data_IF_254958673380
#
_entry.id   IF_254958673380
#
_cell.length_a   1.000
_cell.length_b   1.000
_cell.length_c   1.000
_cell.angle_alpha   90.00
_cell.angle_beta   90.00
_cell.angle_gamma   90.00
#
_symmetry.space_group_name_H-M   'P 1'
#
loop_
_entity.id
_entity.type
_entity.pdbx_description
1 polymer ?
#
# COMPACT_ATOMS: atom_id res chain seq x y z
N UNK A 1 7.46 -1.29 26.24
CA UNK A 1 7.47 0.13 25.68
C UNK A 1 6.56 0.01 24.58
N UNK A 2 5.37 1.32 25.04
CA UNK A 2 4.25 1.96 24.29
C UNK A 2 4.97 2.35 23.30
N UNK A 3 4.81 2.56 21.99
CA UNK A 3 5.25 3.35 20.90
C UNK A 3 4.04 4.51 20.92
N UNK A 4 4.58 5.62 21.21
CA UNK A 4 3.53 7.07 21.24
C UNK A 4 3.93 6.87 19.91
N UNK A 5 2.38 7.16 19.02
CA UNK A 5 2.12 7.47 17.44
C UNK A 5 2.13 8.72 17.81
N UNK A 6 2.97 9.26 17.31
CA UNK A 6 3.09 10.67 16.58
C UNK A 6 2.04 10.96 15.87
N UNK A 7 1.18 11.78 16.05
CA UNK A 7 0.35 12.55 15.16
C UNK A 7 0.58 13.34 14.45
N UNK A 8 0.62 13.13 13.38
CA UNK A 8 1.10 14.31 12.40
C UNK A 8 0.37 15.38 12.84
N UNK A 9 0.83 16.43 12.29
CA UNK A 9 -0.12 18.49 12.77
C UNK A 9 -0.72 18.65 11.84
N UNK A 10 -1.68 18.16 11.49
CA UNK A 10 -2.68 18.88 10.04
C UNK A 10 -3.32 20.10 11.18
N UNK A 11 -2.97 21.38 10.49
CA UNK A 11 -3.43 22.47 10.40
C UNK A 11 -5.39 22.47 10.18
N UNK A 12 -5.92 22.07 11.53
CA UNK A 12 -7.35 22.11 11.42
C UNK A 12 -8.01 20.86 11.90
N UNK A 13 -7.84 20.63 13.39
CA UNK A 13 -8.73 19.45 14.29
C UNK A 13 -9.84 20.31 14.48
N UNK A 14 -11.48 20.38 13.45
CA UNK A 14 -12.74 20.39 13.81
C UNK A 14 -13.29 19.02 14.80
N UNK A 15 -13.41 18.72 15.74
CA UNK A 15 -13.95 17.58 16.24
C UNK A 15 -15.56 17.15 15.79
N UNK A 16 -15.72 16.81 14.79
CA UNK A 16 -17.18 16.06 14.82
C UNK A 16 -17.10 14.71 15.03
N UNK A 17 -17.91 13.71 15.63
CA UNK A 17 -17.68 12.57 16.31
C UNK A 17 -19.10 12.30 15.18
N UNK A 18 -19.35 11.69 14.55
CA UNK A 18 -20.33 11.46 14.03
C UNK A 18 -19.77 9.67 13.40
N UNK A 19 -20.87 8.90 13.28
CA UNK A 19 -21.27 7.31 13.51
C UNK A 19 -19.90 7.03 12.61
N UNK A 20 -19.30 5.64 13.43
CA UNK A 20 -18.05 4.81 12.86
C UNK A 20 -18.53 4.63 11.12
N UNK A 21 -18.35 5.53 10.02
CA UNK A 21 -18.22 4.89 8.48
C UNK A 21 -17.14 4.66 9.02
N UNK A 22 -17.22 3.04 7.79
CA UNK A 22 -16.05 2.53 7.39
C UNK A 22 -14.59 3.40 6.86
N UNK A 23 -13.50 3.14 7.35
CA UNK A 23 -12.64 4.23 6.85
C UNK A 23 -12.40 4.25 4.99
N UNK A 24 -12.53 5.42 4.93
CA UNK A 24 -12.46 5.47 3.38
C UNK A 24 -11.14 4.73 3.24
N UNK A 25 -9.87 4.62 3.43
CA UNK A 25 -8.90 3.73 3.15
C UNK A 25 -8.43 2.21 3.31
N UNK A 26 -9.71 1.76 3.27
CA UNK A 26 -9.94 0.42 3.45
C UNK A 26 -8.92 -0.43 3.13
N UNK A 27 -8.27 0.09 1.75
CA UNK A 27 -7.00 -0.96 1.39
C UNK A 27 -5.53 -0.16 1.85
N UNK A 28 -5.35 0.71 2.97
CA UNK A 28 -4.18 1.10 3.46
C UNK A 28 -3.36 1.85 2.12
N UNK A 29 -1.98 2.01 2.57
CA UNK A 29 -1.34 3.21 2.08
C UNK A 29 0.24 2.36 1.54
N UNK A 30 0.50 2.42 0.56
CA UNK A 30 1.80 2.08 0.31
C UNK A 30 3.20 3.53 -0.13
N UNK A 31 4.50 2.94 -0.39
CA UNK A 31 4.98 3.64 -0.57
C UNK A 31 6.21 3.13 -1.34
N UNK A 32 6.78 3.25 -2.82
CA UNK A 32 7.63 2.81 -3.61
C UNK A 32 8.81 3.51 -4.31
N UNK A 33 9.38 2.70 -5.28
CA UNK A 33 10.26 3.10 -6.00
C UNK A 33 10.89 4.56 -5.22
N UNK A 34 12.16 4.32 -4.34
CA UNK A 34 12.43 4.97 -3.50
C UNK A 34 13.59 5.49 -3.83
N UNK A 35 13.81 6.88 -4.01
CA UNK A 35 14.84 7.56 -5.33
C UNK A 35 15.85 8.52 -4.08
N UNK A 36 17.12 8.97 -4.61
CA UNK A 36 18.23 10.03 -3.52
C UNK A 36 17.02 11.09 -3.71
N UNK A 37 16.03 11.54 -4.33
CA UNK A 37 15.01 12.83 -3.76
C UNK A 37 13.92 12.75 -4.02
N UNK A 38 12.99 11.12 -4.27
CA UNK A 38 12.24 11.57 -3.71
C UNK A 38 11.61 9.62 -3.58
N UNK A 39 9.65 9.66 -3.65
CA UNK A 39 9.45 8.47 -3.76
C UNK A 39 7.78 8.66 -4.24
N UNK A 40 7.29 7.18 -4.80
CA UNK A 40 6.03 6.89 -5.07
C UNK A 40 5.07 6.51 -3.73
N UNK A 41 4.30 7.55 -3.62
CA UNK A 41 3.21 6.99 -2.70
C UNK A 41 1.65 7.02 -3.49
N UNK A 42 1.23 6.03 -2.84
CA UNK A 42 0.08 5.11 -2.84
C UNK A 42 -1.20 5.10 -2.27
N UNK A 43 -2.55 5.57 -2.76
CA UNK A 43 -3.75 5.26 -1.66
C UNK A 43 -4.61 4.21 -2.65
N UNK A 44 -5.74 4.11 -2.00
CA UNK A 44 -7.05 3.53 -2.62
C UNK A 44 -8.30 4.32 -2.11
N UNK A 45 -9.40 5.16 -2.46
CA UNK A 45 -9.71 5.19 -1.47
C UNK A 45 -11.40 5.11 -1.83
N UNK A 46 -11.91 4.28 -0.98
CA UNK A 46 -13.82 4.06 -1.26
C UNK A 46 -14.37 5.22 -0.98
N UNK A 47 -15.08 5.18 -1.85
CA UNK A 47 -16.23 6.21 -1.69
C UNK A 47 -17.45 5.96 -1.49
N UNK A 48 -18.45 6.89 -1.23
CA UNK A 48 -20.51 6.57 -0.78
C UNK A 48 -20.37 5.93 -2.69
N UNK A 49 -21.38 5.29 -2.23
CA UNK A 49 -22.45 5.14 -3.58
C UNK A 49 -22.64 6.09 -4.43
N UNK A 50 -22.63 6.37 -5.72
CA UNK A 50 -22.61 7.00 -6.62
C UNK A 50 -21.78 8.04 -6.59
N UNK A 51 -20.58 8.24 -5.70
CA UNK A 51 -19.52 9.74 -5.66
C UNK A 51 -18.51 8.69 -6.69
N UNK A 52 -18.19 9.44 -8.33
CA UNK A 52 -17.04 9.12 -8.75
C UNK A 52 -15.93 9.56 -9.05
N UNK A 53 -15.29 10.53 -8.31
CA UNK A 53 -14.28 11.19 -7.78
C UNK A 53 -14.12 11.94 -6.64
N UNK A 54 -13.31 12.01 -6.05
CA UNK A 54 -12.75 12.80 -4.52
C UNK A 54 -11.58 13.59 -4.83
N UNK A 55 -11.29 14.70 -4.48
CA UNK A 55 -10.09 15.51 -4.23
C UNK A 55 -9.06 14.71 -3.05
N UNK A 56 -7.88 14.17 -2.78
CA UNK A 56 -7.63 13.55 -1.95
C UNK A 56 -6.20 14.35 -1.40
N UNK A 57 -5.86 14.60 -0.64
CA UNK A 57 -4.98 15.55 0.16
C UNK A 57 -3.75 14.64 0.70
N UNK A 58 -2.61 14.86 0.36
CA UNK A 58 -1.47 14.48 1.17
C UNK A 58 -0.25 15.16 1.49
N UNK A 59 0.48 14.28 2.28
CA UNK A 59 1.28 15.13 2.71
C UNK A 59 2.50 13.99 3.49
N UNK A 60 3.98 14.75 3.09
CA UNK A 60 4.94 14.18 3.78
C UNK A 60 5.76 14.74 4.84
N UNK A 61 5.70 14.29 6.31
CA UNK A 61 6.98 14.77 6.91
C UNK A 61 8.11 14.65 7.61
N UNK A 62 9.11 15.20 7.89
CA UNK A 62 10.79 14.20 8.36
C UNK A 62 9.97 13.41 9.27
N UNK A 63 10.49 12.16 9.74
CA UNK A 63 10.57 11.91 10.61
C UNK A 63 11.18 11.82 11.87
N UNK A 64 11.16 12.16 13.55
CA UNK A 64 12.10 12.53 14.13
C UNK A 64 11.31 13.38 15.26
N UNK A 65 12.00 13.73 16.55
CA UNK A 65 11.38 14.41 17.62
C UNK A 65 10.35 15.60 17.36
N UNK A 66 11.12 16.44 15.71
CA UNK A 66 10.64 17.75 15.38
C UNK A 66 10.37 17.40 13.94
N UNK A 67 8.86 16.75 14.17
CA UNK A 67 8.21 16.69 12.61
C UNK A 67 8.23 18.10 11.86
N UNK A 68 8.89 18.00 10.44
CA UNK A 68 8.37 19.50 9.79
C UNK A 68 7.94 18.67 8.25
N UNK A 69 6.69 19.69 7.70
CA UNK A 69 6.41 19.19 6.50
C UNK A 69 7.54 19.59 5.11
N UNK A 70 7.94 18.48 4.90
CA UNK A 70 8.99 18.29 3.84
C UNK A 70 7.86 18.57 1.87
N UNK A 71 6.96 17.63 1.69
CA UNK A 71 6.29 17.99 1.27
C UNK A 71 4.84 17.84 1.28
N UNK A 72 3.74 18.37 0.24
CA UNK A 72 1.94 18.24 0.67
C UNK A 72 1.61 18.87 -1.49
N UNK A 73 0.39 17.82 -1.16
CA UNK A 73 -0.41 18.09 -2.39
C UNK A 73 -1.94 18.03 -2.42
N UNK A 74 -2.73 18.19 -3.67
CA UNK A 74 -3.66 17.04 -3.48
C UNK A 74 -3.53 15.99 -4.96
N UNK A 75 -4.33 14.98 -4.94
CA UNK A 75 -4.68 14.56 -6.41
C UNK A 75 -5.75 14.00 -5.98
N UNK A 76 -6.37 13.37 -7.74
CA UNK A 76 -7.90 13.04 -7.50
C UNK A 76 -8.23 11.43 -7.84
N UNK A 77 -8.31 10.68 -6.95
CA UNK A 77 -9.09 9.68 -7.02
C UNK A 77 -10.14 9.73 -7.82
N UNK A 78 -10.14 8.88 -9.32
CA UNK A 78 -11.37 8.73 -9.64
C UNK A 78 -11.82 7.16 -10.33
N UNK A 79 -13.06 6.71 -10.52
CA UNK A 79 -13.54 5.67 -10.76
C UNK A 79 -13.10 5.31 -12.23
N UNK A 80 -12.26 5.75 -12.92
CA UNK A 80 -11.50 5.51 -14.20
C UNK A 80 -10.36 4.98 -13.74
N UNK A 81 -9.94 4.89 -12.51
CA UNK A 81 -8.73 4.42 -11.93
C UNK A 81 -8.57 3.77 -10.96
N UNK A 82 -9.88 2.93 -10.66
CA UNK A 82 -10.21 2.79 -9.22
C UNK A 82 -9.83 3.58 -8.10
N UNK A 83 -10.23 4.22 -8.01
CA UNK A 83 -9.57 5.61 -7.19
C UNK A 83 -8.62 5.41 -6.47
N UNK A 84 -7.92 5.26 -7.33
CA UNK A 84 -6.19 4.90 -6.66
C UNK A 84 -5.97 6.34 -6.99
N UNK A 85 -4.81 6.30 -5.87
CA UNK A 85 -4.11 7.46 -6.19
C UNK A 85 -2.74 7.44 -6.14
N UNK A 86 -1.58 8.08 -7.01
CA UNK A 86 -0.30 8.07 -6.99
C UNK A 86 0.44 9.01 -7.13
N UNK A 87 1.13 9.35 -6.67
CA UNK A 87 1.84 10.65 -5.64
C UNK A 87 3.47 10.54 -6.18
N UNK A 88 4.00 10.78 -7.31
CA UNK A 88 5.64 10.82 -7.49
C UNK A 88 6.03 12.43 -6.65
N UNK A 89 6.64 11.75 -5.00
CA UNK A 89 6.81 13.02 -4.74
C UNK A 89 8.65 12.86 -4.94
N UNK A 90 8.81 14.94 -5.04
CA UNK A 90 10.32 14.94 -5.36
C UNK A 90 10.73 16.16 -4.53
N UNK A 91 11.79 16.24 -4.38
CA UNK A 91 12.48 17.40 -3.18
C UNK A 91 12.81 16.91 -2.25
N UNK A 92 12.91 15.90 -2.00
CA UNK A 92 13.09 15.06 -0.71
C UNK A 92 14.71 15.30 -0.21
N UNK A 93 15.37 15.00 1.00
CA UNK A 93 16.78 14.87 1.41
C UNK A 93 17.11 13.24 1.02
N UNK A 94 18.31 12.95 0.38
CA UNK A 94 18.46 11.71 0.44
C UNK A 94 18.78 11.12 1.64
N UNK A 95 18.87 9.69 1.77
CA UNK A 95 18.75 8.97 3.13
C UNK A 95 18.30 9.03 4.28
N UNK A 96 17.43 9.92 3.63
CA UNK A 96 15.93 10.23 4.74
C UNK A 96 14.98 9.63 4.98
N UNK A 97 14.56 9.16 6.40
CA UNK A 97 13.05 8.53 7.08
C UNK A 97 12.21 10.20 6.85
N UNK A 98 10.23 9.43 6.60
CA UNK A 98 9.65 10.02 6.32
C UNK A 98 8.82 9.53 6.68
N UNK A 99 7.42 10.61 7.49
CA UNK A 99 6.01 9.69 7.36
C UNK A 99 5.35 10.24 6.22
N UNK A 100 4.45 9.48 6.01
CA UNK A 100 2.99 10.10 5.23
C UNK A 100 1.80 9.55 5.20
N UNK A 101 1.28 10.71 4.95
CA UNK A 101 -0.44 10.39 5.27
C UNK A 101 -1.18 11.12 4.41
N UNK A 102 -3.04 10.67 4.15
CA UNK A 102 -3.87 10.70 3.00
C UNK A 102 -4.87 11.41 3.76
N UNK A 103 -6.00 12.02 3.02
CA UNK A 103 -6.67 12.73 3.76
C UNK A 103 -7.81 12.73 2.49
N UNK A 104 -9.24 12.70 3.08
CA UNK A 104 -10.63 12.90 2.24
C UNK A 104 -11.44 13.08 3.31
N UNK A 105 -12.31 13.95 2.77
CA UNK A 105 -13.87 14.46 3.43
C UNK A 105 -13.35 14.34 5.02
N UNK A 106 -12.15 14.88 5.09
CA UNK A 106 -12.25 14.53 6.99
C UNK A 106 -11.67 13.83 7.34
N UNK A 107 -11.33 12.47 7.32
CA UNK A 107 -10.88 11.30 7.38
C UNK A 107 -9.45 11.10 6.95
N UNK A 108 -8.86 10.46 7.82
CA UNK A 108 -7.39 10.37 7.44
C UNK A 108 -6.91 9.01 7.32
N UNK A 109 -5.95 8.67 6.63
CA UNK A 109 -5.24 7.45 6.15
C UNK A 109 -4.40 7.19 7.47
N UNK A 110 -4.01 5.49 7.45
CA UNK A 110 -3.09 5.50 8.14
C UNK A 110 -1.74 6.03 7.91
N UNK A 111 -0.91 6.21 8.93
CA UNK A 111 0.36 6.76 8.33
C UNK A 111 1.33 5.36 7.96
N UNK A 112 1.78 6.18 6.91
CA UNK A 112 2.80 5.24 6.45
C UNK A 112 4.19 5.83 6.71
N UNK A 113 5.00 5.05 6.73
CA UNK A 113 6.54 5.49 6.83
C UNK A 113 7.53 5.04 5.69
N UNK A 114 8.21 5.68 5.16
CA UNK A 114 8.80 5.89 4.27
C UNK A 114 10.60 5.95 3.96
N UNK A 115 11.17 6.08 3.05
CA UNK A 115 12.90 6.47 2.76
C UNK A 115 12.84 6.72 1.77
N UNK A 116 13.87 7.81 1.50
CA UNK A 116 14.57 7.92 0.20
C UNK A 116 16.06 7.19 0.54
N UNK A 117 16.47 7.02 -0.51
CA UNK A 117 17.88 6.41 -1.19
C UNK A 117 19.20 7.29 -0.64
N UNK A 118 20.10 6.75 0.35
CA UNK A 118 21.39 7.81 0.38
C UNK A 118 21.72 7.57 -0.77
N UNK A 119 22.54 8.85 -1.45
CA UNK A 119 23.49 8.51 -2.26
C UNK A 119 24.81 7.62 -2.53
N UNK A 120 25.47 7.22 -1.44
CA UNK A 120 26.31 6.50 -0.93
C UNK A 120 26.13 5.98 0.27
N UNK A 121 26.31 4.51 0.14
CA UNK A 121 26.08 3.46 1.35
C UNK A 121 27.10 2.70 1.69
N UNK A 122 27.50 2.21 2.70
CA UNK A 122 28.66 0.97 3.24
C UNK A 122 27.46 -0.34 3.30
N UNK A 123 26.23 -0.08 3.68
CA UNK A 123 25.34 -0.94 4.26
C UNK A 123 23.58 -0.89 3.46
N UNK A 124 23.31 -1.98 2.72
CA UNK A 124 21.79 -1.63 2.67
C UNK A 124 20.79 -2.68 2.81
N UNK A 125 20.18 -2.92 4.08
CA UNK A 125 19.03 -4.03 4.16
C UNK A 125 18.24 -3.88 3.75
N UNK A 126 17.57 -5.04 2.90
CA UNK A 126 16.31 -5.10 2.42
C UNK A 126 15.68 -6.56 2.36
N UNK A 127 14.33 -6.87 2.83
CA UNK A 127 13.51 -7.73 2.77
C UNK A 127 12.93 -8.61 1.47
N UNK A 128 13.51 -9.64 0.94
CA UNK A 128 12.62 -10.13 -0.06
C UNK A 128 11.79 -11.18 -0.34
N UNK A 129 10.98 -11.12 -1.01
CA UNK A 129 9.69 -11.80 -0.91
C UNK A 129 9.14 -12.15 -2.32
N UNK A 130 7.73 -12.90 -2.72
CA UNK A 130 7.48 -13.46 -3.44
C UNK A 130 6.77 -14.40 -3.48
N UNK A 131 5.28 -14.43 -4.13
CA UNK A 131 4.56 -15.68 -4.19
C UNK A 131 3.54 -15.64 -3.45
N UNK A 132 2.65 -14.48 -3.43
CA UNK A 132 1.42 -14.31 -2.15
C UNK A 132 0.71 -14.80 -2.31
N UNK A 133 0.39 -16.29 -2.28
CA UNK A 133 -1.05 -16.66 -2.74
C UNK A 133 -2.39 -16.58 -1.68
N UNK A 134 -3.10 -15.79 -1.80
CA UNK A 134 -3.92 -15.38 -0.51
C UNK A 134 -5.07 -16.12 -0.05
N UNK A 135 -5.85 -16.92 -1.16
CA UNK A 135 -6.53 -18.48 -0.67
C UNK A 135 -5.43 -19.26 -0.10
N UNK A 136 -4.41 -19.58 -0.40
CA UNK A 136 -3.48 -20.64 0.42
C UNK A 136 -3.03 -20.33 1.77
N UNK A 137 -2.70 -18.86 2.46
CA UNK A 137 -2.73 -18.65 3.63
C UNK A 137 -2.51 -17.84 4.35
N UNK A 138 -2.17 -17.45 5.26
CA UNK A 138 -2.41 -15.79 6.14
C UNK A 138 -0.63 -15.50 5.52
N UNK A 139 -0.35 -13.66 5.57
CA UNK A 139 0.71 -12.95 5.46
C UNK A 139 1.60 -13.11 6.16
N UNK A 140 1.63 -13.86 7.38
CA UNK A 140 2.53 -13.52 8.34
C UNK A 140 3.81 -13.22 8.35
N UNK A 141 4.51 -13.57 7.39
CA UNK A 141 5.55 -13.49 7.32
C UNK A 141 5.88 -12.10 6.93
N UNK A 142 4.42 -10.99 6.48
CA UNK A 142 4.63 -10.15 5.96
C UNK A 142 4.45 -8.93 7.44
N UNK A 143 3.40 -9.21 7.95
CA UNK A 143 3.56 -9.01 9.73
C UNK A 143 5.00 -8.79 10.38
N UNK A 144 5.47 -10.09 9.87
CA UNK A 144 7.18 -10.33 10.85
C UNK A 144 8.29 -9.33 10.37
N UNK A 145 7.88 -9.06 8.98
CA UNK A 145 8.68 -8.19 7.97
C UNK A 145 8.59 -6.42 8.56
N UNK A 146 7.12 -6.50 8.35
CA UNK A 146 6.45 -4.92 8.97
C UNK A 146 7.33 -4.60 10.64
N UNK A 147 7.31 -5.58 11.04
CA UNK A 147 8.08 -5.07 12.96
C UNK A 147 9.77 -4.77 12.66
N UNK A 148 10.37 -4.80 11.28
CA UNK A 148 11.77 -4.93 11.30
C UNK A 148 12.23 -3.36 11.15
N UNK A 149 12.72 -2.72 12.05
CA UNK A 149 13.13 -1.03 12.09
C UNK A 149 13.81 -0.84 11.90
N UNK A 150 15.35 -1.31 10.91
CA UNK A 150 16.27 -1.29 10.55
C UNK A 150 16.46 -1.45 9.04
N UNK A 151 15.29 -2.02 8.16
CA UNK A 151 14.77 -2.11 6.59
C UNK A 151 15.24 -0.73 5.77
N UNK A 152 15.86 -1.24 4.73
CA UNK A 152 16.14 0.28 3.78
C UNK A 152 14.66 0.08 2.40
N UNK A 153 14.73 -0.94 2.20
CA UNK A 153 13.29 -1.65 1.36
C UNK A 153 12.86 -2.94 1.36
N UNK A 154 11.23 -3.22 1.08
CA UNK A 154 10.96 -4.60 0.31
C UNK A 154 11.39 -4.72 -0.91
N UNK A 155 11.79 -6.03 -1.65
CA UNK A 155 12.04 -6.14 -3.03
C UNK A 155 11.22 -7.15 -2.93
N UNK A 156 9.76 -7.39 -4.02
CA UNK A 156 8.35 -8.13 -4.55
C UNK A 156 9.42 -8.62 -5.51
N UNK A 157 9.26 -10.03 -5.54
CA UNK A 157 10.06 -10.44 -6.86
C UNK A 157 8.75 -10.96 -8.04
N UNK A 158 7.72 -10.71 -7.96
CA UNK A 158 6.57 -11.26 -8.29
C UNK A 158 5.57 -11.95 -7.73
N UNK A 159 4.50 -12.28 -8.53
CA UNK A 159 3.34 -13.05 -7.93
C UNK A 159 2.99 -12.45 -6.36
N UNK A 160 2.79 -11.26 -6.53
CA UNK A 160 2.24 -9.94 -5.60
C UNK A 160 0.73 -10.61 -5.70
N UNK A 161 -0.26 -11.29 -6.74
CA UNK A 161 -1.56 -11.56 -6.72
C UNK A 161 -1.60 -13.16 -7.57
N UNK A 162 -2.21 -14.11 -7.16
CA UNK A 162 -2.39 -15.08 -8.51
C UNK A 162 -4.11 -14.63 -9.16
N UNK A 163 -3.89 -15.28 -10.56
CA UNK A 163 -5.13 -14.75 -11.31
C UNK A 163 -6.16 -15.44 -11.28
N UNK A 164 -5.95 -17.38 -10.55
CA UNK A 164 -6.46 -18.33 -10.55
C UNK A 164 -7.94 -18.72 -10.00
N UNK A 165 -9.15 -19.46 -10.57
CA UNK A 165 -10.25 -19.45 -9.84
C UNK A 165 -10.11 -19.72 -8.50
N UNK A 166 -11.27 -19.93 -7.58
CA UNK A 166 -10.84 -20.07 -6.48
C UNK A 166 -10.59 -22.06 -6.49
N UNK A 167 -9.98 -22.66 -5.59
CA UNK A 167 -9.71 -24.17 -5.98
C UNK A 167 -8.78 -24.29 -6.66
N UNK A 168 -8.11 -24.20 -7.86
CA UNK A 168 -7.72 -24.00 -8.84
C UNK A 168 -6.34 -24.43 -8.27
N UNK A 169 -5.32 -23.13 -7.34
CA UNK A 169 -4.70 -23.16 -7.13
C UNK A 169 -4.52 -22.75 -5.27
N UNK A 170 -5.21 -23.08 -4.38
CA UNK A 170 -5.46 -22.88 -3.14
C UNK A 170 -7.02 -22.61 -2.87
N UNK A 171 -7.18 -23.44 -1.95
CA UNK A 171 -8.39 -23.51 -1.18
C UNK A 171 -9.14 -22.46 -0.46
N UNK A 172 -10.13 -20.94 -1.19
CA UNK A 172 -10.77 -20.50 0.24
C UNK A 172 -11.48 -20.34 1.44
N UNK A 173 -11.90 -22.26 1.00
CA UNK A 173 -12.87 -22.47 2.16
C UNK A 173 -12.29 -22.77 3.59
N UNK A 174 -10.81 -23.55 3.17
CA UNK A 174 -9.71 -24.18 3.58
C UNK A 174 -10.00 -22.66 5.09
N UNK A 175 -10.03 -21.57 4.72
CA UNK A 175 -9.36 -20.71 5.59
C UNK A 175 -10.57 -19.63 5.74
N UNK A 176 -11.44 -19.53 4.90
CA UNK A 176 -12.12 -18.34 4.73
C UNK A 176 -11.53 -16.78 3.87
N UNK A 177 -10.61 -17.45 2.75
CA UNK A 177 -10.11 -16.62 2.66
C UNK A 177 -10.15 -16.49 1.07
N UNK A 178 -11.36 -16.35 0.28
CA UNK A 178 -11.86 -16.42 -1.04
C UNK A 178 -11.67 -15.49 -1.65
N UNK A 179 -10.60 -15.60 -2.92
CA UNK A 179 -10.29 -14.48 -3.47
C UNK A 179 -11.15 -13.79 -4.42
N UNK A 180 -11.37 -12.67 -4.50
CA UNK A 180 -12.04 -12.15 -5.33
C UNK A 180 -12.05 -11.07 -6.68
N UNK A 181 -12.60 -11.49 -8.07
CA UNK A 181 -13.21 -12.77 -8.27
C UNK A 181 -13.07 -14.01 -8.08
N UNK A 182 -13.81 -15.01 -7.37
CA UNK A 182 -13.66 -16.45 -7.21
C UNK A 182 -13.22 -17.25 -8.59
N UNK A 183 -13.64 -16.40 -9.93
CA UNK A 183 -12.91 -17.49 -10.74
C UNK A 183 -11.81 -16.59 -11.26
N UNK A 184 -11.47 -16.98 -12.58
CA UNK A 184 -10.25 -16.28 -12.85
C UNK A 184 -10.17 -15.42 -13.31
N UNK A 185 -8.95 -14.36 -12.61
CA UNK A 185 -9.06 -12.95 -13.13
C UNK A 185 -8.59 -12.70 -14.65
N UNK A 186 -9.29 -12.32 -15.27
CA UNK A 186 -9.33 -11.89 -16.79
C UNK A 186 -9.63 -11.02 -17.57
N UNK A 187 -10.55 -10.19 -16.57
CA UNK A 187 -10.35 -8.56 -17.13
C UNK A 187 -9.90 -7.58 -16.31
N UNK A 188 -9.44 -6.18 -17.35
CA UNK A 188 -9.50 -5.18 -15.90
C UNK A 188 -9.77 -5.03 -14.59
N UNK A 189 -11.77 -5.15 -14.77
CA UNK A 189 -12.18 -5.44 -13.34
C UNK A 189 -11.97 -6.55 -12.55
N UNK A 190 -11.81 -7.63 -12.73
CA UNK A 190 -11.08 -8.59 -12.16
C UNK A 190 -10.26 -8.58 -11.93
N UNK A 191 -8.72 -8.12 -12.33
CA UNK A 191 -7.82 -7.89 -11.50
C UNK A 191 -8.03 -6.53 -10.59
N UNK A 192 -8.91 -5.12 -10.80
CA UNK A 192 -8.94 -4.43 -9.94
C UNK A 192 -9.32 -5.18 -8.48
N UNK A 193 -10.22 -6.12 -8.58
CA UNK A 193 -11.07 -6.71 -7.47
C UNK A 193 -9.77 -7.88 -6.52
N UNK A 194 -9.30 -8.54 -7.60
CA UNK A 194 -8.65 -9.40 -6.84
C UNK A 194 -7.50 -8.58 -6.41
N UNK A 195 -6.43 -7.61 -6.88
CA UNK A 195 -5.89 -6.47 -5.97
C UNK A 195 -6.64 -5.88 -4.32
N UNK A 196 -7.79 -5.10 -4.69
CA UNK A 196 -8.28 -5.07 -3.81
C UNK A 196 -8.38 -5.98 -2.82
N UNK A 197 -9.03 -7.49 -3.09
CA UNK A 197 -8.96 -8.42 -2.17
C UNK A 197 -7.53 -8.73 -1.06
N UNK A 198 -6.12 -8.71 -2.07
CA UNK A 198 -4.83 -8.79 -1.39
C UNK A 198 -4.78 -7.48 -0.29
N UNK A 199 -5.18 -5.95 -1.29
CA UNK A 199 -4.52 -5.25 -0.54
C UNK A 199 -5.45 -4.86 0.96
N UNK A 200 -6.96 -5.39 1.75
CA UNK A 200 -7.26 -5.69 2.54
C UNK A 200 -6.58 -6.49 3.36
N UNK A 201 -6.13 -7.08 2.85
CA UNK A 201 -5.00 -8.12 4.20
C UNK A 201 -4.50 -7.61 4.96
N UNK A 202 -4.42 -7.80 6.32
CA UNK A 202 -4.36 -6.36 7.65
C UNK A 202 -2.68 -6.56 7.50
N UNK A 203 -1.86 -7.92 7.55
CA UNK A 203 -0.37 -8.29 7.42
C UNK A 203 0.15 -7.19 6.44
N UNK A 204 -0.34 -7.60 4.87
CA UNK A 204 0.26 -6.79 3.76
C UNK A 204 0.16 -5.30 4.22
N UNK A 205 -1.05 -4.43 4.63
CA UNK A 205 -1.52 -3.25 4.73
C UNK A 205 -0.18 -2.62 5.44
N UNK A 206 -0.26 -3.51 7.23
CA UNK A 206 1.24 -3.22 7.81
C UNK A 206 2.58 -3.20 7.09
N UNK A 207 2.75 -4.00 6.32
CA UNK A 207 4.09 -4.18 5.50
C UNK A 207 4.26 -3.20 4.83
N UNK A 208 3.27 -2.40 3.91
CA UNK A 208 3.45 -1.82 3.15
C UNK A 208 3.46 -0.46 4.24
N UNK A 209 2.42 0.11 5.07
CA UNK A 209 2.47 1.21 5.72
C UNK A 209 3.98 1.07 6.27
N UNK A 210 4.82 -0.02 6.41
CA UNK A 210 5.71 0.35 7.64
C UNK A 210 7.15 0.22 6.51
N UNK A 211 7.00 0.70 5.20
CA UNK A 211 8.69 0.31 4.79
C UNK A 211 8.26 0.17 2.65
N UNK A 212 8.75 1.42 2.01
CA UNK A 212 8.97 1.45 1.03
C UNK A 212 9.03 -0.02 0.19
N UNK A 213 8.61 -0.31 -1.11
CA UNK A 213 8.32 -1.44 -1.61
C UNK A 213 8.80 -1.01 -3.48
N UNK A 214 9.87 -2.10 -3.59
CA UNK A 214 9.82 -2.05 -5.15
C UNK A 214 9.53 -3.19 -5.55
N UNK A 215 8.79 -3.25 -6.64
CA UNK A 215 7.96 -4.66 -7.04
C UNK A 215 8.26 -4.87 -8.18
N UNK A 216 8.63 -6.40 -9.11
CA UNK A 216 8.27 -6.62 -10.43
C UNK A 216 6.90 -7.35 -10.56
N UNK A 217 6.31 -7.72 -11.77
CA UNK A 217 6.07 -8.48 -12.18
C UNK A 217 6.25 -10.28 -12.45
N UNK A 218 6.03 -11.24 -11.94
CA UNK A 218 5.91 -12.64 -12.56
C UNK A 218 4.68 -12.81 -13.37
N UNK A 219 4.82 -14.08 -13.37
CA UNK A 219 3.94 -14.85 -14.45
C UNK A 219 2.32 -14.35 -14.37
N UNK A 220 2.20 -14.78 -13.09
CA UNK A 220 0.83 -14.69 -12.38
C UNK A 220 0.15 -13.29 -12.13
N UNK A 221 0.96 -12.10 -12.57
CA UNK A 221 0.14 -10.52 -12.64
C UNK A 221 -0.18 -10.68 -14.09
N UNK A 222 -0.19 -11.86 -14.89
CA UNK A 222 -1.00 -11.96 -16.24
C UNK A 222 -1.85 -13.29 -16.40
N UNK A 223 -3.75 -13.11 -16.77
CA UNK A 223 -4.21 -14.33 -17.41
C UNK A 223 -3.11 -15.18 -17.58
N UNK A 224 -2.97 -16.48 -17.85
CA UNK A 224 -2.66 -17.55 -18.92
C UNK A 224 -1.23 -17.46 -19.52
N UNK A 225 -0.56 -16.17 -19.30
CA UNK A 225 1.17 -16.56 -19.73
C UNK A 225 1.75 -17.19 -19.29
N UNK A 226 1.89 -18.12 -18.16
CA UNK A 226 2.43 -19.20 -18.20
C UNK A 226 2.20 -20.67 -18.88
N UNK A 227 0.91 -20.76 -19.40
CA UNK A 227 0.30 -21.55 -20.76
C UNK A 227 0.45 -21.37 -22.22
N UNK A 228 1.21 -20.37 -21.86
CA UNK A 228 1.69 -19.56 -23.38
C UNK A 228 3.00 -20.77 -24.10
N UNK A 229 3.64 -21.60 -23.06
CA UNK A 229 4.63 -22.30 -23.14
C UNK A 229 4.62 -23.84 -23.02
N UNK A 230 3.04 -24.47 -23.58
CA UNK A 230 3.00 -25.91 -23.22
C UNK A 230 2.19 -25.85 -24.92
#
# INVERSE_FOLDING_TARGET
LLAASTALVWPGRAHAQEAASASPFAHGVASGDPQADGVVLWTRVTLPAGQRSAEVRWQVTTDGPAPRVAARGTATATAARDFTVKVDVRGLESGRAYLYQFEVGGSFSPTGHTRTLPLETARLRLAVVACSNYPAGYFNAYATIAHLDDLDAVVHLGDYIYEFADGDFGDGATLGRYPDPVHEAITLEDYRRRYATYRRDPDLQALHAAHPMIAVWDDHEFAEIGRAHV
#
